data_IF_412253412142
#
_entry.id   IF_412253412142
#
_cell.length_a   1.000
_cell.length_b   1.000
_cell.length_c   1.000
_cell.angle_alpha   90.00
_cell.angle_beta   90.00
_cell.angle_gamma   90.00
#
_symmetry.space_group_name_H-M   'P 1'
#
loop_
_entity.id
_entity.type
_entity.pdbx_description
1 polymer ?
#
# COMPACT_ATOMS: atom_id res chain seq x y z
N UNK A 1 -8.80 25.59 27.14
CA UNK A 1 -9.82 24.56 26.32
C UNK A 1 -8.85 23.83 25.68
N UNK A 2 -7.77 22.63 25.75
CA UNK A 2 -6.91 21.45 24.76
C UNK A 2 -7.67 21.55 23.66
N UNK A 3 -6.96 22.21 22.69
CA UNK A 3 -7.13 21.77 20.87
C UNK A 3 -6.33 20.24 20.85
N UNK A 4 -6.41 19.25 21.21
CA UNK A 4 -6.37 17.78 20.05
C UNK A 4 -5.96 18.55 19.18
N UNK A 5 -4.83 18.36 18.50
CA UNK A 5 -4.32 18.29 17.19
C UNK A 5 -4.26 16.65 16.95
N UNK A 6 -5.50 16.51 16.25
CA UNK A 6 -5.40 15.25 15.67
C UNK A 6 -4.25 15.23 14.26
N UNK A 7 -3.56 14.66 14.63
CA UNK A 7 -2.27 13.90 13.99
C UNK A 7 -3.12 12.93 13.03
N UNK A 8 -3.42 13.23 12.10
CA UNK A 8 -3.97 12.28 10.95
C UNK A 8 -2.27 11.87 10.05
N UNK A 9 -1.46 10.55 10.52
CA UNK A 9 -0.98 10.43 9.69
C UNK A 9 -0.78 9.47 8.79
N UNK A 10 -2.04 9.95 8.01
CA UNK A 10 -2.40 8.89 6.81
C UNK A 10 -1.20 9.25 5.88
N UNK A 11 -0.80 8.51 5.04
CA UNK A 11 0.06 8.10 4.24
C UNK A 11 -0.55 8.89 2.67
N UNK A 12 0.41 9.82 1.84
CA UNK A 12 -0.99 10.28 0.77
C UNK A 12 -0.92 9.56 -0.43
N UNK A 13 -0.21 8.40 -0.18
CA UNK A 13 -0.68 7.19 -0.64
C UNK A 13 -1.91 6.61 -0.61
N UNK A 14 -2.02 6.41 0.89
CA UNK A 14 -3.32 5.76 1.13
C UNK A 14 -4.42 6.20 0.86
N UNK A 15 -4.43 7.86 1.25
CA UNK A 15 -5.36 8.73 0.52
C UNK A 15 -5.79 8.48 -0.95
N UNK A 16 -4.41 8.54 -2.26
CA UNK A 16 -4.46 8.48 -3.19
C UNK A 16 -5.39 7.26 -3.63
N UNK A 17 -5.16 5.83 -3.09
CA UNK A 17 -5.76 5.14 -3.03
C UNK A 17 -7.00 4.86 -3.29
N UNK A 18 -7.47 5.51 -1.57
CA UNK A 18 -9.30 5.83 -1.73
C UNK A 18 -10.09 6.60 -2.47
N UNK A 19 -9.42 7.79 -2.65
CA UNK A 19 -10.04 8.45 -3.83
C UNK A 19 -9.48 7.74 -5.05
N UNK A 20 -8.97 6.80 -5.43
CA UNK A 20 -8.93 6.24 -6.86
C UNK A 20 -10.45 5.16 -6.74
N UNK A 21 -10.60 4.44 -5.63
CA UNK A 21 -11.54 3.71 -5.93
C UNK A 21 -13.14 4.29 -6.19
N UNK A 22 -13.18 5.69 -5.25
CA UNK A 22 -14.59 6.67 -5.31
C UNK A 22 -15.11 6.60 -6.65
N UNK A 23 -16.47 6.69 -6.82
CA UNK A 23 -17.21 6.82 -7.28
C UNK A 23 -17.03 8.04 -8.52
N UNK A 24 -17.51 8.53 -9.59
CA UNK A 24 -17.62 10.01 -10.43
C UNK A 24 -18.14 10.48 -9.46
N UNK A 25 -19.37 10.52 -8.49
CA UNK A 25 -19.88 11.65 -8.03
C UNK A 25 -19.22 12.07 -6.52
N UNK A 26 -18.56 11.01 -6.04
CA UNK A 26 -18.02 11.06 -4.24
C UNK A 26 -16.77 12.02 -4.83
N UNK A 27 -16.12 11.34 -6.03
CA UNK A 27 -14.75 12.44 -6.47
C UNK A 27 -15.68 14.25 -7.07
N UNK A 28 -16.58 14.02 -7.65
CA UNK A 28 -17.11 15.47 -7.67
C UNK A 28 -17.18 16.57 -6.03
N UNK A 29 -17.86 15.71 -5.35
CA UNK A 29 -18.19 15.84 -3.80
C UNK A 29 -16.98 15.98 -3.36
N UNK A 30 -15.82 15.51 -3.22
CA UNK A 30 -14.57 15.53 -2.55
C UNK A 30 -13.99 17.24 -3.36
N UNK A 31 -13.91 17.00 -4.56
CA UNK A 31 -13.60 18.74 -5.25
C UNK A 31 -14.08 19.49 -4.30
N UNK A 32 -15.48 19.11 -4.46
CA UNK A 32 -16.70 20.52 -3.76
C UNK A 32 -16.37 20.58 -2.20
N UNK A 33 -15.53 19.73 -1.53
CA UNK A 33 -15.33 19.94 0.02
C UNK A 33 -13.93 21.01 -0.11
N UNK A 34 -12.88 19.95 -0.93
CA UNK A 34 -11.52 20.46 -0.96
C UNK A 34 -11.15 21.05 -1.91
N UNK A 35 -11.93 22.52 -2.39
CA UNK A 35 -11.66 23.32 -4.08
C UNK A 35 -9.70 23.48 -3.97
N UNK A 36 -9.28 23.22 -3.04
CA UNK A 36 -7.26 23.19 -3.19
C UNK A 36 -6.83 22.66 -3.87
N UNK A 37 -7.44 21.30 -4.21
CA UNK A 37 -7.55 19.97 -4.91
C UNK A 37 -7.51 20.19 -6.69
N UNK A 38 -8.41 21.55 -6.68
CA UNK A 38 -8.40 21.66 -7.85
C UNK A 38 -7.42 23.01 -8.77
N UNK A 39 -6.80 23.25 -7.93
CA UNK A 39 -6.11 24.80 -8.13
C UNK A 39 -4.13 24.17 -8.50
N UNK A 40 -4.28 23.28 -7.46
CA UNK A 40 -3.08 22.36 -7.80
C UNK A 40 -2.72 21.96 -9.19
N UNK A 41 -2.25 22.81 -9.76
CA UNK A 41 -0.90 22.00 -11.12
C UNK A 41 -0.80 20.31 -11.00
N UNK A 42 -1.14 19.69 -11.88
CA UNK A 42 -1.02 18.16 -11.47
C UNK A 42 0.59 18.03 -11.76
N UNK A 43 1.03 17.56 -10.59
CA UNK A 43 2.27 17.28 -10.95
C UNK A 43 2.71 16.25 -11.54
N UNK A 44 3.55 16.78 -12.81
CA UNK A 44 3.85 16.09 -13.87
C UNK A 44 4.42 14.65 -13.52
N UNK A 45 3.66 13.51 -13.46
CA UNK A 45 4.48 12.64 -13.45
C UNK A 45 5.77 12.18 -14.28
N UNK A 46 6.89 12.13 -13.30
CA UNK A 46 8.40 12.57 -14.21
C UNK A 46 8.21 11.31 -15.33
N UNK A 47 8.49 12.10 -16.03
CA UNK A 47 8.81 11.44 -17.70
C UNK A 47 9.76 10.19 -17.58
N UNK A 48 10.45 10.32 -16.01
CA UNK A 48 10.47 8.99 -16.38
C UNK A 48 10.41 7.87 -14.12
N UNK A 49 10.29 6.19 -14.31
CA UNK A 49 9.81 6.22 -13.44
C UNK A 49 11.42 6.66 -12.26
N UNK A 50 10.37 6.86 -11.19
CA UNK A 50 11.64 7.14 -10.21
C UNK A 50 12.45 5.75 -10.17
N UNK A 51 13.77 5.59 -10.78
CA UNK A 51 14.52 4.53 -10.17
C UNK A 51 15.04 5.10 -9.27
N UNK A 52 15.11 3.94 -7.88
CA UNK A 52 16.05 4.49 -7.19
C UNK A 52 17.16 4.57 -6.77
N UNK A 53 17.92 5.71 -6.40
CA UNK A 53 19.24 5.85 -6.19
C UNK A 53 20.39 4.80 -6.65
N UNK A 54 21.57 4.64 -6.85
CA UNK A 54 22.81 3.27 -6.79
C UNK A 54 22.60 3.28 -5.04
N UNK A 55 22.96 4.38 -4.50
CA UNK A 55 22.92 4.83 -3.22
C UNK A 55 22.15 4.25 -2.27
N UNK A 56 20.67 4.47 -2.78
CA UNK A 56 19.53 3.64 -2.08
C UNK A 56 19.77 2.08 -2.02
N UNK A 57 19.91 1.77 -3.52
CA UNK A 57 20.12 0.06 -3.67
C UNK A 57 20.98 -0.55 -2.81
N UNK A 58 22.51 0.45 -3.02
CA UNK A 58 23.73 -0.30 -1.85
C UNK A 58 22.97 0.10 -0.45
N UNK A 59 22.71 0.77 -0.10
CA UNK A 59 21.72 0.55 1.29
C UNK A 59 21.24 -0.38 1.88
N UNK A 60 20.31 -0.84 1.04
CA UNK A 60 19.35 -1.61 1.05
C UNK A 60 19.75 -2.93 1.08
N UNK A 61 21.21 -3.65 -0.14
CA UNK A 61 21.99 -4.32 0.01
C UNK A 61 22.25 -4.83 1.17
N UNK A 62 23.08 -3.78 1.78
CA UNK A 62 23.49 -3.75 3.32
C UNK A 62 22.70 -4.10 4.11
N UNK A 63 21.61 -3.41 3.98
CA UNK A 63 20.25 -3.57 5.43
C UNK A 63 20.10 -5.30 5.37
N UNK A 64 19.90 -5.65 3.75
CA UNK A 64 19.41 -7.29 4.05
C UNK A 64 20.46 -8.00 4.02
N UNK A 65 22.01 -7.95 3.56
CA UNK A 65 22.74 -8.46 4.25
C UNK A 65 23.25 -8.48 5.84
N UNK A 66 22.64 -7.79 6.58
CA UNK A 66 22.90 -7.55 8.14
C UNK A 66 22.00 -8.34 8.37
N UNK A 67 20.48 -7.91 7.96
CA UNK A 67 19.27 -8.96 8.48
C UNK A 67 19.51 -10.35 8.14
N UNK A 68 20.70 -10.72 7.13
CA UNK A 68 21.11 -12.05 7.04
C UNK A 68 22.36 -12.62 8.10
N UNK A 69 22.74 -11.89 8.84
CA UNK A 69 23.82 -12.03 9.56
C UNK A 69 25.36 -12.29 8.24
N UNK A 70 25.59 -11.34 7.39
CA UNK A 70 26.39 -11.33 6.60
C UNK A 70 26.52 -12.33 5.27
N UNK A 71 25.74 -13.23 5.21
CA UNK A 71 25.43 -14.45 4.41
C UNK A 71 24.70 -13.69 2.79
N UNK A 72 25.01 -13.98 1.79
CA UNK A 72 24.42 -13.64 0.64
C UNK A 72 23.44 -14.36 0.22
N UNK A 73 22.37 -14.60 -0.16
CA UNK A 73 21.35 -15.19 -1.06
C UNK A 73 22.30 -16.29 -1.29
N UNK A 74 21.41 -17.86 -1.60
CA UNK A 74 21.80 -18.73 -2.07
C UNK A 74 21.09 -19.12 -3.15
N UNK A 75 21.59 -19.33 -4.44
CA UNK A 75 20.41 -20.17 -5.46
C UNK A 75 19.48 -20.96 -5.12
N UNK A 76 20.30 -21.88 -4.53
CA UNK A 76 19.25 -22.84 -4.18
C UNK A 76 18.41 -23.04 -2.78
N UNK A 77 18.57 -21.71 -2.40
CA UNK A 77 17.67 -20.96 -1.24
C UNK A 77 16.29 -21.36 -1.93
N UNK A 78 14.70 -21.68 -0.89
CA UNK A 78 13.74 -21.81 -1.49
C UNK A 78 12.69 -20.02 -1.61
N UNK A 79 12.40 -19.60 -2.57
CA UNK A 79 11.79 -18.80 -2.88
C UNK A 79 10.63 -18.54 -3.51
N UNK A 80 10.18 -17.86 -3.91
CA UNK A 80 9.00 -17.08 -4.39
C UNK A 80 8.22 -18.25 -5.09
N UNK A 81 6.60 -19.15 -5.36
CA UNK A 81 5.99 -19.82 -6.31
C UNK A 81 6.68 -21.27 -5.97
N UNK A 82 7.15 -21.16 -4.88
CA UNK A 82 7.42 -22.47 -4.60
C UNK A 82 8.72 -23.14 -5.64
N UNK A 83 9.69 -22.20 -6.18
CA UNK A 83 11.03 -22.36 -6.91
C UNK A 83 11.83 -21.93 -6.01
N UNK A 84 13.31 -22.40 -6.14
CA UNK A 84 14.77 -22.00 -5.56
C UNK A 84 14.53 -20.51 -6.35
N UNK A 85 15.77 -19.45 -5.84
CA UNK A 85 16.30 -18.48 -5.72
C UNK A 85 16.43 -18.25 -7.62
N UNK A 86 17.72 -19.48 -7.42
CA UNK A 86 18.52 -19.35 -9.23
C UNK A 86 17.24 -20.14 -9.87
N UNK A 87 16.69 -20.68 -9.59
CA UNK A 87 15.39 -21.50 -10.93
C UNK A 87 14.70 -19.98 -11.25
N UNK A 88 13.98 -18.91 -10.10
CA UNK A 88 13.63 -17.79 -10.87
C UNK A 88 14.11 -16.96 -11.29
N UNK A 89 14.90 -17.12 -11.35
CA UNK A 89 15.93 -15.93 -11.86
C UNK A 89 16.45 -16.34 -13.13
N UNK A 90 16.42 -17.73 -13.62
CA UNK A 90 16.77 -18.08 -14.77
C UNK A 90 15.42 -18.17 -15.54
N UNK A 91 14.27 -18.01 -15.10
CA UNK A 91 13.39 -17.85 -15.91
C UNK A 91 13.10 -16.71 -17.14
N UNK A 92 12.48 -16.55 -18.33
CA UNK A 92 12.19 -15.11 -18.88
C UNK A 92 11.24 -14.05 -17.91
N UNK A 93 11.39 -13.10 -17.97
CA UNK A 93 11.00 -11.81 -17.08
C UNK A 93 9.17 -11.97 -17.20
N UNK A 94 8.81 -12.40 -18.61
CA UNK A 94 7.44 -12.57 -18.53
C UNK A 94 7.07 -13.68 -17.49
N UNK A 95 7.53 -14.68 -17.32
CA UNK A 95 6.85 -15.72 -16.77
C UNK A 95 7.26 -15.46 -14.95
N UNK A 96 8.41 -14.60 -15.07
CA UNK A 96 8.94 -13.71 -13.72
C UNK A 96 7.56 -13.18 -12.90
N UNK A 97 7.07 -12.27 -13.74
CA UNK A 97 5.67 -11.83 -13.72
C UNK A 97 4.52 -11.99 -13.65
N UNK A 98 4.10 -13.45 -14.00
CA UNK A 98 3.12 -14.01 -14.00
C UNK A 98 3.04 -14.94 -12.72
N UNK A 99 4.14 -15.27 -12.46
CA UNK A 99 4.49 -16.12 -11.12
C UNK A 99 4.16 -14.48 -9.89
N UNK A 100 4.40 -13.48 -9.72
CA UNK A 100 4.14 -12.59 -9.00
C UNK A 100 2.92 -11.88 -9.16
N UNK A 101 2.46 -11.84 -10.42
CA UNK A 101 1.07 -11.89 -10.17
C UNK A 101 0.16 -12.68 -9.75
N UNK A 102 0.23 -13.76 -9.70
CA UNK A 102 -0.12 -14.91 -8.83
C UNK A 102 0.04 -15.01 -7.53
N UNK A 103 1.21 -14.84 -6.88
CA UNK A 103 1.47 -14.29 -5.65
C UNK A 103 1.04 -13.72 -4.69
N UNK A 104 0.76 -12.38 -5.55
CA UNK A 104 0.26 -11.10 -5.45
C UNK A 104 -1.54 -11.76 -4.98
N UNK A 105 -2.15 -12.15 -6.23
CA UNK A 105 -3.45 -12.20 -6.05
C UNK A 105 -3.88 -12.79 -4.97
N UNK A 106 -3.42 -14.07 -4.60
CA UNK A 106 -3.39 -14.40 -3.93
C UNK A 106 -3.13 -14.03 -2.38
N UNK A 107 -2.01 -13.30 -2.07
CA UNK A 107 -2.01 -12.54 -0.82
C UNK A 107 -3.29 -11.96 -0.59
N UNK A 108 -3.79 -10.73 -1.92
CA UNK A 108 -4.26 -9.97 -1.87
C UNK A 108 -6.50 -10.76 -1.24
N UNK A 109 -6.21 -11.78 -1.87
CA UNK A 109 -7.38 -12.88 -1.48
C UNK A 109 -7.54 -13.53 0.16
N UNK A 110 -6.03 -13.31 0.87
CA UNK A 110 -5.57 -13.89 1.95
C UNK A 110 -5.90 -12.76 3.08
N UNK A 111 -5.69 -11.76 2.51
CA UNK A 111 -6.04 -10.11 3.41
C UNK A 111 -7.41 -10.14 3.44
N UNK A 112 -8.18 -10.13 2.30
CA UNK A 112 -9.46 -9.93 2.28
C UNK A 112 -10.12 -10.92 3.51
N UNK A 113 -9.81 -11.69 3.05
CA UNK A 113 -10.66 -13.09 3.87
C UNK A 113 -10.41 -12.70 5.52
N UNK A 114 -8.87 -12.10 5.69
CA UNK A 114 -8.71 -12.04 7.06
C UNK A 114 -9.33 -10.84 7.66
N UNK A 115 -9.96 -10.14 6.94
CA UNK A 115 -10.34 -8.42 6.68
C UNK A 115 -12.30 -9.01 7.24
N UNK A 116 -12.56 -10.03 6.60
CA UNK A 116 -13.48 -9.66 6.77
C UNK A 116 -14.33 -10.75 8.11
N UNK A 117 -13.41 -11.75 8.34
CA UNK A 117 -13.14 -12.49 9.84
C UNK A 117 -12.92 -11.31 10.57
N UNK A 118 -11.89 -10.33 10.52
CA UNK A 118 -12.39 -9.46 11.96
C UNK A 118 -13.55 -8.60 12.21
N UNK A 119 -14.24 -8.12 11.08
CA UNK A 119 -15.57 -8.08 10.85
C UNK A 119 -16.79 -8.24 11.48
N UNK A 120 -16.15 -9.73 11.15
CA UNK A 120 -17.38 -10.61 11.70
C UNK A 120 -17.25 -10.85 13.37
N UNK A 121 -15.88 -10.70 13.65
CA UNK A 121 -15.66 -10.72 15.62
C UNK A 121 -15.88 -9.74 16.29
N UNK A 122 -15.19 -8.68 15.54
CA UNK A 122 -15.24 -7.18 16.10
C UNK A 122 -16.42 -6.77 15.42
N UNK A 123 -17.84 -6.78 15.54
CA UNK A 123 -18.95 -5.76 14.75
C UNK A 123 -19.32 -4.69 15.43
N UNK A 124 -18.68 -3.57 14.54
CA UNK A 124 -18.78 -2.27 15.06
C UNK A 124 -20.35 -1.59 15.16
N UNK A 125 -20.02 -1.26 16.45
CA UNK A 125 -21.92 -1.10 16.65
C UNK A 125 -22.33 -0.16 16.21
N UNK A 126 -23.14 0.40 15.65
CA UNK A 126 -23.59 1.50 14.69
C UNK A 126 -24.06 2.16 15.60
N UNK A 127 -24.25 2.36 16.98
CA UNK A 127 -24.28 3.97 17.50
C UNK A 127 -22.98 4.37 17.78
N UNK A 128 -21.73 4.01 16.98
CA UNK A 128 -20.78 4.48 17.25
C UNK A 128 -20.11 5.52 16.22
N UNK A 129 -21.56 5.63 15.43
CA UNK A 129 -20.98 6.20 14.02
C UNK A 129 -22.54 7.62 14.57
N UNK A 130 -23.05 7.20 15.17
CA UNK A 130 -24.64 8.94 15.97
C UNK A 130 -24.14 10.02 17.23
N UNK A 131 -23.35 9.31 18.00
CA UNK A 131 -22.89 10.05 18.76
C UNK A 131 -22.03 11.25 18.45
N UNK A 132 -21.32 12.19 17.29
CA UNK A 132 -20.69 13.16 16.59
C UNK A 132 -21.81 13.73 16.55
N UNK A 133 -23.06 13.80 16.13
CA UNK A 133 -24.02 14.67 15.37
C UNK A 133 -24.92 15.68 16.43
N UNK A 134 -25.10 14.84 17.37
CA UNK A 134 -25.95 15.62 18.54
C UNK A 134 -25.19 16.56 19.84
N UNK A 135 -23.96 17.40 19.40
CA UNK A 135 -23.85 18.57 20.38
C UNK A 135 -23.84 19.38 19.70
N UNK A 136 -24.71 20.11 20.03
CA UNK A 136 -24.62 22.09 19.52
C UNK A 136 -26.48 22.53 19.49
N UNK A 137 -26.72 23.19 21.10
CA UNK A 137 -27.47 24.03 21.26
C UNK A 137 -27.79 24.89 20.69
#
# INVERSE_FOLDING_TARGET
>A
MMTEEIKYSISVGRVARIIREMSAEEKRYLAYLVPELREVEPLKPPEQPLRPSEEFLEQLRQEILEARGGVPPSDDEPFIGGLTRGEFYRLPEEEQEAIWDKVWAQAEAEVEKSTEADYREHPVKPDALIAGQKRRP
#
